data_IF_293789879277
#
_entry.id   IF_293789879277
#
_cell.length_a   1.000
_cell.length_b   1.000
_cell.length_c   1.000
_cell.angle_alpha   90.00
_cell.angle_beta   90.00
_cell.angle_gamma   90.00
#
_symmetry.space_group_name_H-M   'P 1'
#
loop_
_entity.id
_entity.type
_entity.pdbx_description
1 polymer ?
#
# COMPACT_ATOMS: atom_id res chain seq x y z
N UNK A 1 -12.57 -7.78 4.53
CA UNK A 1 -11.72 -7.03 5.60
C UNK A 1 -10.45 -6.62 4.62
N UNK A 2 -10.35 -5.08 4.40
CA UNK A 2 -9.64 -4.01 4.18
C UNK A 2 -8.54 -4.01 4.53
N UNK A 3 -7.29 -3.24 3.88
CA UNK A 3 -6.03 -3.34 4.46
C UNK A 3 -6.00 -2.01 5.94
N UNK A 4 -6.99 -1.34 5.93
CA UNK A 4 -7.30 -0.83 7.81
C UNK A 4 -7.67 -1.98 8.96
N UNK A 5 -8.59 -2.80 8.40
CA UNK A 5 -8.04 -3.64 9.22
C UNK A 5 -7.57 -4.95 10.30
N UNK A 6 -6.18 -4.57 9.16
CA UNK A 6 -4.96 -5.31 9.27
C UNK A 6 -3.85 -4.69 9.87
N UNK A 7 -4.03 -3.29 10.11
CA UNK A 7 -3.10 -2.49 10.58
C UNK A 7 -2.10 -2.78 11.20
N UNK A 8 -2.67 -3.11 13.08
CA UNK A 8 -2.32 -3.93 13.93
C UNK A 8 -1.49 -4.89 13.48
N UNK A 9 -2.11 -5.74 13.15
CA UNK A 9 -1.36 -7.64 12.84
C UNK A 9 0.18 -6.91 12.40
N UNK A 10 -0.25 -5.95 10.86
CA UNK A 10 1.13 -5.70 10.07
C UNK A 10 2.35 -4.99 11.22
N UNK A 11 1.85 -4.44 11.72
CA UNK A 11 2.26 -3.66 13.10
C UNK A 11 3.38 -4.54 14.56
N UNK A 12 2.52 -5.20 14.62
CA UNK A 12 2.97 -6.76 15.21
C UNK A 12 3.91 -7.62 14.58
N UNK A 13 3.70 -7.54 13.53
CA UNK A 13 4.53 -8.50 12.48
C UNK A 13 6.23 -7.92 12.15
N UNK A 14 6.08 -6.00 12.91
CA UNK A 14 7.37 -5.36 12.24
C UNK A 14 7.22 -4.85 10.73
N UNK A 15 5.99 -4.68 10.67
CA UNK A 15 5.99 -3.87 8.52
C UNK A 15 6.14 -3.11 8.49
N UNK A 16 6.02 -2.10 9.74
CA UNK A 16 6.16 -0.81 9.95
C UNK A 16 6.23 -0.32 11.14
N UNK A 17 6.11 0.75 11.45
CA UNK A 17 5.98 1.70 12.45
C UNK A 17 4.73 2.33 13.01
N UNK A 18 3.82 2.10 11.85
CA UNK A 18 2.41 2.14 12.19
C UNK A 18 1.26 1.43 10.66
N UNK A 19 0.78 1.86 10.75
CA UNK A 19 -0.40 1.10 9.55
C UNK A 19 -0.36 1.53 8.34
N UNK A 20 0.05 2.54 8.19
CA UNK A 20 0.09 3.22 6.92
C UNK A 20 1.48 2.68 6.37
N UNK A 21 2.45 3.26 7.14
CA UNK A 21 3.94 2.64 6.76
C UNK A 21 4.09 1.58 6.16
N UNK A 22 3.07 0.29 7.05
CA UNK A 22 3.20 -1.01 6.79
C UNK A 22 2.55 -1.47 5.49
N UNK A 23 1.39 -0.34 5.51
CA UNK A 23 0.97 -1.31 4.45
C UNK A 23 1.54 -0.39 3.05
N UNK A 24 2.40 1.05 3.22
CA UNK A 24 3.22 1.17 2.22
C UNK A 24 4.15 -0.25 1.79
N UNK A 25 4.29 -0.19 2.67
CA UNK A 25 5.73 -1.42 2.87
C UNK A 25 5.46 -2.43 2.05
N UNK A 26 3.99 -3.13 2.27
CA UNK A 26 3.42 -3.93 1.76
C UNK A 26 3.27 -4.27 0.28
N UNK A 27 2.98 -2.97 -0.09
CA UNK A 27 2.77 -2.30 -1.87
C UNK A 27 4.34 -2.20 -1.97
N UNK A 28 5.39 -2.09 -1.79
CA UNK A 28 6.60 -1.95 -1.97
C UNK A 28 7.27 -3.21 -1.94
N UNK A 29 6.78 -4.51 -1.19
CA UNK A 29 7.21 -5.44 -1.20
C UNK A 29 6.60 -6.22 -2.31
N UNK A 30 5.11 -6.02 -2.73
CA UNK A 30 4.07 -6.68 -3.84
C UNK A 30 5.31 -6.10 -5.47
N UNK A 31 5.12 -4.80 -5.20
CA UNK A 31 6.35 -4.10 -6.51
C UNK A 31 7.25 -4.95 -7.00
N UNK A 32 8.15 -4.79 -5.78
CA UNK A 32 9.66 -5.79 -5.87
C UNK A 32 9.47 -7.18 -5.99
N UNK A 33 8.55 -7.99 -5.77
CA UNK A 33 7.93 -9.22 -5.96
C UNK A 33 7.61 -8.98 -7.70
N UNK A 34 6.69 -8.31 -8.55
CA UNK A 34 6.10 -8.32 -9.39
C UNK A 34 7.36 -8.49 -10.42
N UNK A 35 7.98 -7.28 -10.44
CA UNK A 35 9.12 -6.51 -11.62
C UNK A 35 10.37 -8.04 -11.22
N UNK A 36 9.94 -9.03 -10.65
CA UNK A 36 11.13 -10.39 -10.89
C UNK A 36 10.75 -10.75 -11.89
N UNK A 37 9.71 -10.87 -13.05
CA UNK A 37 9.33 -10.66 -13.72
C UNK A 37 9.71 -10.21 -14.68
N UNK A 38 10.32 -10.17 -16.16
CA UNK A 38 10.91 -9.20 -17.06
C UNK A 38 10.11 -8.64 -18.09
N UNK A 39 8.29 -9.22 -17.92
CA UNK A 39 7.25 -8.70 -18.48
C UNK A 39 6.33 -7.96 -17.97
N UNK A 40 6.90 -7.41 -15.99
CA UNK A 40 6.07 -6.38 -15.60
C UNK A 40 6.80 -5.77 -15.18
N UNK A 41 6.31 -3.89 -15.30
CA UNK A 41 7.32 -2.92 -14.79
C UNK A 41 6.60 -2.45 -13.43
N UNK A 42 5.88 -3.00 -13.35
CA UNK A 42 5.25 -3.08 -11.76
C UNK A 42 3.90 -2.93 -11.97
N UNK A 43 3.35 -1.99 -10.72
CA UNK A 43 1.49 -2.02 -10.35
C UNK A 43 1.20 -0.59 -10.39
N UNK A 44 -0.28 -0.39 -10.67
CA UNK A 44 -0.67 0.90 -10.32
C UNK A 44 -1.62 0.64 -9.52
N UNK A 45 -2.13 1.60 -9.08
CA UNK A 45 -3.38 1.72 -8.23
C UNK A 45 -4.75 2.05 -8.67
N UNK A 46 -5.10 1.21 -8.82
CA UNK A 46 -6.39 1.68 -9.60
C UNK A 46 -7.46 2.73 -8.94
N UNK A 47 -7.81 3.03 -7.91
CA UNK A 47 -9.00 3.71 -7.37
C UNK A 47 -8.52 4.16 -6.22
N UNK A 48 -8.36 5.67 -5.73
CA UNK A 48 -8.49 6.46 -4.96
C UNK A 48 -9.67 7.03 -4.55
N UNK A 49 -10.30 6.25 -3.37
CA UNK A 49 -11.90 7.04 -2.92
C UNK A 49 -12.29 5.56 -2.90
N UNK A 50 -13.71 5.34 -1.51
CA UNK A 50 -14.15 4.87 -1.88
C UNK A 50 -15.36 4.76 -2.28
N UNK A 51 -15.93 3.82 -2.99
CA UNK A 51 -17.47 3.74 -3.35
C UNK A 51 -18.58 2.41 -2.93
N UNK A 52 -19.10 2.46 -2.32
CA UNK A 52 -19.97 1.96 -1.46
C UNK A 52 -19.35 1.42 -0.15
N UNK A 53 -19.54 0.01 -0.55
CA UNK A 53 -18.58 -1.14 0.57
C UNK A 53 -17.36 -1.37 0.62
N UNK A 54 -16.50 -0.47 -0.14
CA UNK A 54 -15.01 -0.13 -0.38
C UNK A 54 -13.88 0.27 0.84
N UNK A 55 -15.01 0.81 1.84
CA UNK A 55 -14.16 2.08 2.49
C UNK A 55 -12.85 1.78 3.46
N UNK A 56 -13.06 0.48 3.59
CA UNK A 56 -11.90 -0.14 4.18
C UNK A 56 -10.59 -0.89 3.34
N UNK A 57 -11.04 -0.84 2.09
CA UNK A 57 -10.06 -0.23 0.94
C UNK A 57 -9.43 0.93 0.26
N UNK A 58 -9.98 1.83 1.32
CA UNK A 58 -9.68 3.44 0.40
C UNK A 58 -8.38 3.69 1.19
N UNK A 59 -7.54 4.61 0.23
CA UNK A 59 -6.42 5.15 0.33
C UNK A 59 -6.20 6.66 0.27
N UNK A 60 -7.37 7.07 0.08
CA UNK A 60 -7.64 8.67 0.01
C UNK A 60 -7.12 9.53 1.31
N UNK A 61 -6.99 8.76 2.61
CA UNK A 61 -6.15 9.39 3.89
C UNK A 61 -4.51 8.89 3.61
N UNK A 62 -3.77 8.30 2.90
CA UNK A 62 -2.64 7.93 2.89
C UNK A 62 -1.73 8.66 1.44
N UNK A 63 -2.58 8.70 0.41
CA UNK A 63 -2.43 9.72 -0.98
C UNK A 63 -1.10 10.73 -0.31
N UNK A 64 -0.99 11.35 0.30
CA UNK A 64 0.01 12.06 0.33
C UNK A 64 1.67 11.47 0.97
N UNK A 65 1.20 10.25 1.89
CA UNK A 65 2.26 9.16 2.37
C UNK A 65 2.95 8.32 0.94
N UNK A 66 2.02 8.03 0.78
CA UNK A 66 1.90 7.10 -0.82
C UNK A 66 3.02 8.42 -2.14
N UNK A 67 2.56 9.72 -2.05
CA UNK A 67 2.82 10.19 -3.22
C UNK A 67 4.38 10.32 -2.98
N UNK A 68 4.47 10.80 -1.49
CA UNK A 68 6.28 10.62 -0.83
C UNK A 68 6.69 9.45 -1.01
N UNK A 69 6.37 8.58 -1.03
CA UNK A 69 7.14 6.89 -1.36
C UNK A 69 7.64 7.36 -2.70
N UNK A 70 6.65 7.24 -3.57
CA UNK A 70 6.86 7.02 -4.93
C UNK A 70 7.64 8.05 -5.76
N UNK A 71 7.38 9.59 -4.81
CA UNK A 71 8.75 10.26 -5.60
C UNK A 71 10.10 10.18 -4.79
N UNK A 72 9.94 9.52 -3.87
CA UNK A 72 11.16 9.44 -3.27
C UNK A 72 12.06 7.88 -3.80
N UNK A 73 10.97 6.95 -5.00
CA UNK A 73 11.98 5.73 -5.23
C UNK A 73 12.88 6.12 -6.51
N UNK A 74 13.14 7.39 -6.46
CA UNK A 74 14.65 7.53 -7.57
C UNK A 74 15.42 6.74 -7.57
#
# INVERSE_FOLDING_TARGET
YGWEDFQSYAVDKGWGNDGTEAFINQLAWYDAGVRQDNYVYGFTVFTAGPVGHWKKYDIDRILPDLARYVVGQR
#
